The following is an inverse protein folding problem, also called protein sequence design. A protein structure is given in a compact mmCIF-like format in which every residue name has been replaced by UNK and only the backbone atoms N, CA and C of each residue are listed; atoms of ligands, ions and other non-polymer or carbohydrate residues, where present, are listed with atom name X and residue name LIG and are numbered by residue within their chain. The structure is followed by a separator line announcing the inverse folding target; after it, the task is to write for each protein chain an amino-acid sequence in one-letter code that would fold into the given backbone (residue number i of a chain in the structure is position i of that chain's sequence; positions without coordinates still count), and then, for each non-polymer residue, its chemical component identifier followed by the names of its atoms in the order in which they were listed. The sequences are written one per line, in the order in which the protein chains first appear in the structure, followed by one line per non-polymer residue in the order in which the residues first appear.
data_IF_375979171079
#
_entry.id   IF_375979171079
#
_cell.length_a   1.000
_cell.length_b   1.000
_cell.length_c   1.000
_cell.angle_alpha   90.00
_cell.angle_beta   90.00
_cell.angle_gamma   90.00
#
_symmetry.space_group_name_H-M   'P 1'
#
loop_
_entity.id
_entity.type
_entity.pdbx_description
1 polymer ?
#
# COMPACT_ATOMS: atom_id res chain seq x y z
N UNK A 1 -19.91 -5.25 12.61
CA UNK A 1 -19.61 -3.95 11.14
C UNK A 1 -18.68 -4.56 11.03
N UNK A 2 -18.30 -5.12 9.56
CA UNK A 2 -16.96 -5.32 9.25
C UNK A 2 -16.34 -4.60 8.34
N UNK A 3 -17.17 -3.92 7.27
CA UNK A 3 -16.41 -3.33 6.10
C UNK A 3 -15.76 -1.57 6.75
N UNK A 4 -16.07 -1.33 7.42
CA UNK A 4 -14.89 -0.10 7.85
C UNK A 4 -13.77 0.20 8.63
N UNK A 5 -14.26 -1.18 9.23
CA UNK A 5 -12.69 -1.97 10.06
C UNK A 5 -11.69 -2.61 9.25
N UNK A 6 -12.33 -3.09 8.23
CA UNK A 6 -11.17 -3.89 7.28
C UNK A 6 -11.12 -2.93 6.36
N UNK A 7 -11.27 -1.91 5.61
CA UNK A 7 -11.05 -0.96 5.06
C UNK A 7 -9.97 -0.39 5.63
N UNK A 8 -10.35 0.62 6.94
CA UNK A 8 -8.98 1.19 8.01
C UNK A 8 -8.09 0.14 8.23
N UNK A 9 -7.95 -0.73 8.11
CA UNK A 9 -7.24 -1.78 8.81
C UNK A 9 -6.77 -1.88 7.55
N UNK A 10 -7.14 -1.91 6.40
CA UNK A 10 -5.99 -2.28 5.27
C UNK A 10 -5.46 -1.12 4.59
N UNK A 11 -5.74 0.45 4.58
CA UNK A 11 -5.38 1.24 4.64
C UNK A 11 -3.92 1.70 5.49
N UNK A 12 -3.97 1.45 6.71
CA UNK A 12 -3.19 1.28 7.53
C UNK A 12 -1.91 0.57 7.04
N UNK A 13 -2.56 -0.61 7.31
CA UNK A 13 -1.45 -1.86 6.98
C UNK A 13 -0.53 -1.52 5.63
N UNK A 14 -1.45 -1.03 4.37
CA UNK A 14 -0.69 -1.07 3.24
C UNK A 14 0.74 -0.08 3.31
N UNK A 15 -0.13 1.18 3.96
CA UNK A 15 0.70 2.60 4.57
C UNK A 15 1.64 2.06 4.83
N UNK A 16 1.84 1.93 6.40
CA UNK A 16 2.94 1.23 6.86
C UNK A 16 3.83 0.45 6.25
N UNK A 17 3.75 -1.13 5.08
CA UNK A 17 4.47 -1.73 4.69
C UNK A 17 5.06 -1.33 3.61
N UNK A 18 4.57 0.53 3.12
CA UNK A 18 5.00 0.89 1.69
C UNK A 18 6.00 2.15 2.32
N UNK A 19 5.75 2.78 3.67
CA UNK A 19 6.46 3.14 4.09
C UNK A 19 7.89 2.59 5.05
N UNK A 20 7.63 1.17 5.37
CA UNK A 20 8.54 0.43 5.67
C UNK A 20 9.71 0.20 4.27
N UNK A 21 8.95 0.29 3.17
CA UNK A 21 10.28 -0.18 1.78
C UNK A 21 10.31 1.12 1.12
N UNK A 22 10.24 1.85 2.23
CA UNK A 22 10.65 3.88 1.26
C UNK A 22 9.98 4.36 0.59
N UNK A 23 8.72 3.57 0.05
CA UNK A 23 8.11 4.15 -1.16
C UNK A 23 7.09 5.15 -0.95
N UNK A 24 6.80 5.57 0.47
CA UNK A 24 5.64 6.33 1.25
C UNK A 24 5.99 7.07 2.20
N UNK A 25 5.54 8.79 2.22
CA UNK A 25 6.16 9.29 3.71
C UNK A 25 5.22 8.70 4.68
N UNK A 26 5.53 9.16 5.70
CA UNK A 26 5.28 9.18 7.56
C UNK A 26 3.82 10.05 7.17
N UNK A 27 3.02 9.65 7.39
CA UNK A 27 1.24 10.82 7.22
C UNK A 27 1.00 11.08 5.37
N UNK A 28 1.46 10.29 5.16
CA UNK A 28 0.92 10.67 3.60
C UNK A 28 -0.80 10.41 3.78
N UNK A 29 -1.79 11.13 2.75
CA UNK A 29 -2.81 10.95 2.67
C UNK A 29 -3.45 9.39 2.10
N UNK A 30 -4.28 8.87 3.54
CA UNK A 30 -5.29 7.80 2.78
C UNK A 30 -6.11 7.47 2.59
N UNK A 31 -6.82 7.28 1.75
CA UNK A 31 -8.45 7.31 1.77
C UNK A 31 -8.84 5.46 1.41
N UNK A 32 -9.78 5.00 2.49
CA UNK A 32 -10.22 3.55 2.22
C UNK A 32 -11.63 3.25 1.53
N UNK A 33 -11.78 2.58 0.91
CA UNK A 33 -13.14 2.24 0.01
C UNK A 33 -13.79 1.09 0.87
N UNK A 34 -14.56 0.49 1.17
CA UNK A 34 -15.23 -0.38 0.87
C UNK A 34 -16.77 -0.36 1.07
N UNK A 35 -17.26 -1.59 0.11
CA UNK A 35 -18.51 -1.97 -0.49
C UNK A 35 -18.60 -3.62 0.04
N UNK A 36 -19.88 -4.28 -0.14
CA UNK A 36 -20.09 -5.52 -0.46
C UNK A 36 -19.40 -6.46 -1.10
N UNK A 37 -18.88 -6.00 -2.03
CA UNK A 37 -18.05 -6.57 -2.90
C UNK A 37 -16.51 -5.72 -3.40
N UNK A 38 -16.32 -5.00 -2.44
CA UNK A 38 -15.11 -4.45 -3.00
C UNK A 38 -14.10 -3.98 -1.34
N UNK A 39 -12.63 -3.93 -1.41
CA UNK A 39 -11.98 -3.51 -0.69
C UNK A 39 -10.89 -2.90 -1.32
N UNK A 40 -11.25 -1.28 -0.98
CA UNK A 40 -9.93 -0.65 -2.15
C UNK A 40 -9.36 0.70 -0.97
N UNK A 41 -8.05 0.62 -1.40
CA UNK A 41 -7.32 1.34 -0.71
C UNK A 41 -6.38 3.01 -1.76
N UNK A 42 -6.52 4.06 -1.93
CA UNK A 42 -5.92 4.80 -2.35
C UNK A 42 -4.66 5.78 -1.50
N UNK A 43 -3.63 5.81 -1.89
CA UNK A 43 -2.54 6.53 -1.09
C UNK A 43 -1.72 7.83 -1.95
N UNK A 44 -2.02 8.72 -1.59
CA UNK A 44 -1.47 9.54 -2.70
C UNK A 44 0.39 10.00 -2.31
N UNK A 45 1.15 10.58 -3.03
CA UNK A 45 2.62 10.64 -3.12
C UNK A 45 3.42 9.15 -2.51
N UNK A 46 2.89 7.39 -3.54
CA UNK A 46 3.20 6.65 -3.62
C UNK A 46 4.69 7.12 -4.62
N UNK A 47 6.23 6.67 -3.90
CA UNK A 47 6.99 7.31 -4.59
C UNK A 47 7.68 6.37 -5.90
N UNK A 48 7.78 6.06 -7.38
CA UNK A 48 8.27 5.60 -8.42
C UNK A 48 9.22 4.21 -8.21
N UNK A 49 10.11 5.21 -6.99
CA UNK A 49 11.32 4.24 -6.47
C UNK A 49 11.62 4.41 -5.14
N UNK A 50 12.40 3.63 -4.78
CA UNK A 50 12.51 4.02 -2.63
C UNK A 50 14.07 4.88 -3.19
N UNK A 51 13.85 5.82 -1.72
CA UNK A 51 15.25 6.37 -1.51
C UNK A 51 16.62 5.62 -1.82
N UNK A 52 17.43 5.65 -2.84
CA UNK A 52 18.79 5.49 -2.62
C UNK A 52 19.32 4.39 -1.12
N UNK A 53 20.18 4.29 -0.50
CA UNK A 53 20.52 3.42 0.38
C UNK A 53 22.21 3.56 0.78
N UNK A 54 22.55 4.64 1.80
CA UNK A 54 23.93 4.57 1.67
C UNK A 54 24.08 3.85 2.92
N UNK A 55 25.31 2.31 2.26
CA UNK A 55 25.82 2.01 3.25
C UNK A 55 27.24 2.10 3.28
N UNK A 56 27.58 2.71 4.97
CA UNK A 56 28.41 3.06 5.14
C UNK A 56 29.45 1.84 6.19
N UNK A 57 30.55 1.15 6.11
CA UNK A 57 31.55 0.55 7.02
C UNK A 57 32.72 0.88 7.16
N UNK A 58 32.87 0.92 8.57
CA UNK A 58 34.00 1.22 9.25
C UNK A 58 35.07 0.79 8.97
N UNK A 59 36.44 1.11 8.61
CA UNK A 59 38.04 -0.21 8.48
C UNK A 59 38.53 0.18 9.44
N UNK A 60 39.77 0.13 9.33
CA UNK A 60 40.63 0.42 10.52
C UNK A 60 40.78 1.72 10.54
N UNK A 61 40.98 2.48 11.80
CA UNK A 61 41.78 3.30 12.32
C UNK A 61 43.09 4.19 11.23
N UNK A 62 42.89 5.49 11.09
CA UNK A 62 44.41 5.66 10.05
C UNK A 62 45.85 5.25 10.78
N UNK A 63 45.82 5.91 12.14
CA UNK A 63 46.99 5.51 11.97
C UNK A 63 47.27 3.59 11.70
N UNK A 64 46.66 3.14 11.75
CA UNK A 64 46.91 1.67 11.53
C UNK A 64 46.26 0.96 9.93
N UNK A 65 46.02 2.06 9.37
CA UNK A 65 45.75 1.70 7.75
C UNK A 65 47.26 2.38 7.31
N UNK A 66 47.59 3.56 7.58
CA UNK A 66 49.34 3.87 7.32
C UNK A 66 50.03 3.59 7.94
N UNK A 67 51.22 3.79 7.14
CA UNK A 67 52.54 3.67 7.83
C UNK A 67 53.28 5.02 7.90
N UNK A 68 54.43 5.24 8.46
CA UNK A 68 55.32 6.22 9.14
C UNK A 68 55.13 7.59 7.31
N UNK A 69 55.82 6.22 6.99
CA UNK A 69 56.32 7.09 4.63
C UNK A 69 54.49 7.18 4.33
N UNK A 70 53.08 7.36 4.82
CA UNK A 70 52.01 6.98 4.71
C UNK A 70 51.42 6.22 3.73
N UNK A 71 52.60 5.10 3.21
CA UNK A 71 51.69 3.86 2.89
C UNK A 71 50.77 2.74 3.23
N UNK A 72 49.88 2.69 2.49
CA UNK A 72 48.49 1.56 2.95
C UNK A 72 49.29 0.45 3.81
N UNK A 73 49.29 0.04 4.75
CA UNK A 73 49.40 -1.18 5.39
C UNK A 73 48.50 -2.49 4.82
N UNK A 74 48.41 -3.65 5.08
CA UNK A 74 47.65 -4.82 5.56
C UNK A 74 46.93 -4.17 5.68
N UNK A 75 46.30 -3.70 7.00
CA UNK A 75 44.94 -3.72 7.15
C UNK A 75 43.96 -2.84 6.57
N UNK A 76 44.63 -1.69 5.64
CA UNK A 76 43.91 -0.70 4.78
C UNK A 76 43.89 -1.55 3.34
N UNK A 77 44.78 -2.26 2.58
CA UNK A 77 44.38 -3.10 1.76
C UNK A 77 43.17 -4.17 1.92
N UNK A 78 43.63 -4.64 3.26
CA UNK A 78 42.13 -5.65 3.58
C UNK A 78 40.85 -5.42 3.36
N UNK A 79 40.80 -4.10 4.37
CA UNK A 79 39.56 -3.40 4.42
C UNK A 79 39.08 -3.28 2.70
N UNK A 80 40.42 -2.82 2.23
CA UNK A 80 39.74 -2.26 0.54
C UNK A 80 39.22 -3.28 -0.02
N UNK A 81 39.97 -4.85 -0.34
CA UNK A 81 39.56 -6.13 -0.71
C UNK A 81 38.36 -6.34 -0.28
N UNK A 82 38.30 -6.33 0.79
CA UNK A 82 36.91 -6.85 1.66
C UNK A 82 35.54 -5.79 0.94
N UNK A 83 35.80 -4.74 0.42
CA UNK A 83 34.68 -3.59 0.46
C UNK A 83 34.71 -3.97 -1.80
N UNK A 84 35.50 -4.31 -2.36
CA UNK A 84 35.80 -4.25 -3.97
C UNK A 84 36.49 -3.04 -4.06
N UNK A 85 37.17 -2.39 -3.68
CA UNK A 85 37.49 -1.33 -4.61
C UNK A 85 38.98 -0.86 -4.15
N UNK A 86 39.48 -0.11 -4.75
CA UNK A 86 41.03 0.41 -4.39
C UNK A 86 41.01 1.38 -3.18
N UNK A 87 41.82 1.26 -2.15
CA UNK A 87 42.36 1.91 -0.66
C UNK A 87 42.31 3.73 -1.28
N UNK A 88 42.36 4.12 -2.70
CA UNK A 88 42.52 5.70 -2.76
C UNK A 88 40.81 6.10 -2.76
N UNK A 89 39.87 5.29 -3.25
CA UNK A 89 38.23 5.65 -2.92
C UNK A 89 38.01 5.63 -1.74
N UNK A 90 38.82 5.04 -0.65
CA UNK A 90 38.23 5.04 0.86
C UNK A 90 38.48 6.60 1.22
N UNK A 91 37.04 6.59 1.86
CA UNK A 91 37.08 8.31 2.75
C UNK A 91 37.68 7.72 4.05
N UNK A 92 38.49 9.12 4.83
CA UNK A 92 38.90 9.36 6.05
C UNK A 92 38.19 10.21 6.72
N UNK A 93 37.53 9.23 8.07
CA UNK A 93 36.53 10.13 8.82
C UNK A 93 36.67 10.49 10.38
N UNK A 94 36.68 11.48 10.47
CA UNK A 94 36.38 11.09 12.06
C UNK A 94 35.18 10.41 13.31
N UNK A 95 35.32 9.83 13.13
CA UNK A 95 33.78 8.57 14.07
C UNK A 95 34.97 8.83 16.29
N UNK A 96 33.48 9.63 16.62
CA UNK A 96 33.82 9.83 18.17
C UNK A 96 35.00 10.56 18.14
N UNK A 97 36.27 9.51 18.50
CA UNK A 97 37.67 10.42 19.17
C UNK A 97 38.49 9.82 17.84
N UNK A 98 38.44 9.21 17.30
CA UNK A 98 39.55 8.86 16.04
C UNK A 98 39.04 8.98 14.72
N UNK A 99 40.09 9.43 13.93
CA UNK A 99 40.30 8.83 12.53
C UNK A 99 40.31 7.46 11.80
N UNK A 100 39.22 7.21 11.01
CA UNK A 100 39.28 5.77 10.44
C UNK A 100 39.10 5.88 9.25
N UNK A 101 39.56 4.57 8.53
CA UNK A 101 39.05 4.60 7.06
C UNK A 101 37.57 3.75 6.73
N UNK A 102 36.49 4.86 5.99
CA UNK A 102 35.06 4.64 5.59
C UNK A 102 35.26 4.62 4.01
N UNK A 103 34.79 3.14 4.12
CA UNK A 103 33.52 2.99 2.18
C UNK A 103 32.50 3.44 2.52
N UNK A 104 32.16 4.01 1.85
CA UNK A 104 30.53 4.59 1.14
C UNK A 104 30.07 3.84 0.26
N UNK A 105 29.02 3.08 0.13
CA UNK A 105 28.33 2.87 -1.49
C UNK A 105 26.95 3.16 -1.08
N UNK A 106 26.26 3.94 -2.58
CA UNK A 106 25.08 3.83 -2.17
C UNK A 106 24.66 2.72 -3.41
N UNK A 107 23.62 1.82 -2.64
CA UNK A 107 22.58 1.08 -3.45
C UNK A 107 21.40 2.27 -3.79
N UNK A 108 21.16 1.51 -4.89
CA UNK A 108 20.05 2.35 -5.47
C UNK A 108 19.16 2.05 -5.48
N UNK A 109 17.65 2.72 -4.88
CA UNK A 109 16.76 2.25 -3.85
C UNK A 109 15.91 1.13 -5.19
N UNK A 110 15.00 0.38 -4.77
CA UNK A 110 14.34 -0.90 -5.55
C UNK A 110 12.64 0.10 -6.34
N UNK A 111 12.90 -0.44 -7.44
CA UNK A 111 11.56 0.20 -8.37
C UNK A 111 10.09 -0.24 -7.48
N UNK A 112 9.16 0.48 -7.47
CA UNK A 112 7.97 0.57 -6.62
C UNK A 112 7.50 -0.68 -6.95
N UNK A 113 7.30 -0.94 -8.71
CA UNK A 113 6.84 -2.19 -9.46
C UNK A 113 7.08 -3.59 -8.47
N UNK A 114 8.87 -3.54 -7.89
CA UNK A 114 8.94 -4.50 -6.85
C UNK A 114 8.41 -5.13 -5.64
N UNK A 115 8.42 -4.05 -5.52
CA UNK A 115 8.03 -3.76 -3.79
C UNK A 115 6.45 -3.96 -3.60
N UNK A 116 5.86 -3.23 -4.34
CA UNK A 116 4.42 -2.84 -4.55
C UNK A 116 3.89 -4.25 -4.04
N UNK A 117 4.07 -5.35 -5.17
CA UNK A 117 3.27 -6.58 -4.63
C UNK A 117 3.65 -7.13 -2.92
N UNK A 118 4.24 -7.66 -2.62
CA UNK A 118 4.56 -7.86 -1.45
C UNK A 118 4.08 -7.30 -0.35
N UNK A 119 4.10 -6.02 -0.27
CA UNK A 119 3.53 -4.43 0.50
C UNK A 119 2.40 -5.00 0.48
N UNK A 120 1.31 -5.54 -0.88
CA UNK A 120 0.05 -5.34 -0.57
C UNK A 120 -0.55 -6.45 -0.17
N UNK A 121 0.62 -8.07 -0.67
CA UNK A 121 0.11 -9.39 0.67
C UNK A 121 0.35 -9.20 1.68
N UNK A 122 1.65 -9.22 2.16
CA UNK A 122 1.42 -8.55 3.78
C UNK A 122 0.14 -8.06 4.08
N UNK A 123 -0.49 -7.17 3.89
CA UNK A 123 -1.13 -6.00 4.19
C UNK A 123 -2.68 -6.39 4.01
N UNK A 124 -2.66 -7.04 3.13
CA UNK A 124 -3.89 -8.23 2.89
C UNK A 124 -3.97 -9.14 3.30
N UNK A 125 -3.11 -10.23 4.10
CA UNK A 125 -3.20 -11.67 4.54
C UNK A 125 -3.17 -10.98 6.03
N UNK A 126 -3.09 -10.20 6.44
CA UNK A 126 -2.67 -9.61 7.94
C UNK A 126 -4.19 -9.17 8.43
N UNK A 127 -4.86 -8.62 7.91
CA UNK A 127 -6.19 -8.44 7.76
C UNK A 127 -7.09 -8.51 9.13
N UNK A 128 -7.66 -8.32 9.71
CA UNK A 128 -8.60 -8.72 11.09
C UNK A 128 -9.58 -9.33 10.86
N UNK A 129 -9.67 -10.37 9.88
CA UNK A 129 -10.85 -11.11 9.70
C UNK A 129 -10.94 -12.26 10.70
N UNK A 130 -11.86 -12.51 11.33
CA UNK A 130 -12.66 -13.15 12.70
C UNK A 130 -13.30 -14.61 11.92
N UNK A 131 -13.53 -14.76 10.89
CA UNK A 131 -14.15 -15.75 10.19
C UNK A 131 -13.56 -16.17 8.65
N UNK A 132 -12.69 -16.55 8.40
CA UNK A 132 -12.29 -16.95 7.34
C UNK A 132 -12.80 -18.34 6.10
N UNK A 133 -12.89 -18.02 4.94
CA UNK A 133 -13.71 -18.85 3.94
C UNK A 133 -12.65 -19.58 2.95
N UNK A 134 -12.44 -20.66 2.42
CA UNK A 134 -11.73 -21.39 1.58
C UNK A 134 -12.60 -21.34 0.43
N UNK A 135 -12.37 -21.27 -0.62
CA UNK A 135 -13.27 -21.32 -2.01
C UNK A 135 -12.44 -21.98 -3.10
N UNK A 136 -12.59 -22.66 -3.85
CA UNK A 136 -12.47 -23.23 -5.16
C UNK A 136 -11.36 -24.46 -4.71
N UNK A 137 -10.18 -24.82 -5.55
CA UNK A 137 -9.90 -25.68 -5.18
C UNK A 137 -8.31 -25.21 -4.23
N UNK A 138 -8.36 -23.66 -4.57
CA UNK A 138 -6.88 -23.14 -3.93
C UNK A 138 -7.06 -23.19 -2.24
N UNK A 139 -5.99 -22.67 -1.87
CA UNK A 139 -5.57 -22.61 -0.47
C UNK A 139 -5.53 -21.25 0.24
N UNK A 140 -6.36 -20.19 -1.03
CA UNK A 140 -6.71 -19.02 -0.09
C UNK A 140 -7.86 -19.05 0.74
N UNK A 141 -7.99 -18.43 2.02
CA UNK A 141 -8.71 -17.60 2.12
C UNK A 141 -8.30 -16.62 2.88
N UNK A 142 -10.14 -15.54 2.77
CA UNK A 142 -10.16 -14.76 3.11
C UNK A 142 -11.91 -14.52 4.07
N UNK A 143 -12.45 -13.39 4.04
CA UNK A 143 -14.11 -12.95 4.39
C UNK A 143 -15.23 -13.57 3.51
N UNK A 144 -14.22 -13.52 1.95
CA UNK A 144 -15.47 -13.76 1.46
C UNK A 144 -14.53 -14.26 -0.04
N UNK A 145 -15.32 -15.07 -0.70
CA UNK A 145 -14.40 -15.37 -1.83
C UNK A 145 -13.83 -14.04 -3.05
N UNK A 146 -12.20 -13.89 -3.49
CA UNK A 146 -12.33 -12.95 -4.25
C UNK A 146 -12.07 -12.94 -5.37
N UNK A 147 -12.51 -12.27 -6.64
CA UNK A 147 -12.78 -12.53 -7.91
C UNK A 147 -11.93 -11.62 -8.99
N UNK A 148 -11.41 -10.58 -8.33
CA UNK A 148 -10.43 -9.83 -9.31
C UNK A 148 -9.63 -8.78 -8.19
N UNK A 149 -8.67 -8.44 -8.48
CA UNK A 149 -7.53 -7.96 -7.85
C UNK A 149 -7.14 -6.94 -8.93
N UNK A 150 -7.09 -5.28 -8.74
CA UNK A 150 -6.60 -4.60 -9.43
C UNK A 150 -6.05 -3.40 -8.38
N UNK A 151 -4.43 -3.46 -9.16
CA UNK A 151 -3.20 -2.80 -8.65
C UNK A 151 -2.55 -1.01 -9.83
N UNK A 152 -3.02 -0.24 -9.13
CA UNK A 152 -2.38 0.40 -10.35
C UNK A 152 -1.24 1.85 -9.57
N UNK A 153 -0.23 2.27 -10.16
CA UNK A 153 0.39 3.18 -9.59
C UNK A 153 0.67 4.04 -10.49
N UNK A 154 -0.06 5.17 -10.11
CA UNK A 154 -0.16 6.22 -11.24
C UNK A 154 -1.47 6.15 -12.20
N UNK A 155 -0.93 6.09 -13.52
CA UNK A 155 -1.81 5.57 -14.54
C UNK A 155 -1.03 4.23 -15.21
N UNK A 156 -0.32 3.24 -14.42
CA UNK A 156 0.61 1.45 -15.13
C UNK A 156 -0.05 1.05 -13.86
N UNK A 157 -0.52 -0.08 -14.68
CA UNK A 157 -0.36 -1.76 -13.68
C UNK A 157 0.08 -2.13 -13.45
N UNK A 158 0.21 -2.72 -12.22
CA UNK A 158 1.39 -3.47 -11.48
C UNK A 158 0.83 -4.73 -11.61
N UNK A 159 1.64 -5.66 -12.39
CA UNK A 159 0.97 -7.47 -11.52
C UNK A 159 1.69 -7.31 -10.21
N UNK A 160 0.72 -8.26 -9.66
CA UNK A 160 0.46 -8.73 -8.10
C UNK A 160 -0.29 -10.37 -8.07
N UNK A 161 -0.10 -10.98 -7.79
CA UNK A 161 -0.79 -12.04 -7.33
C UNK A 161 -1.40 -11.85 -5.42
N UNK A 162 -2.77 -11.69 -5.53
CA UNK A 162 -3.17 -11.65 -3.67
C UNK A 162 -4.51 -12.77 -3.76
N UNK A 163 -4.29 -13.72 -2.95
CA UNK A 163 -5.53 -14.74 -2.38
C UNK A 163 -5.75 -15.57 -3.77
N UNK A 164 -4.20 -15.88 -4.67
CA UNK A 164 -4.75 -16.82 -5.75
C UNK A 164 -5.05 -16.19 -6.85
N UNK A 165 -5.43 -14.75 -6.92
CA UNK A 165 -5.83 -13.69 -8.50
C UNK A 165 -4.89 -12.98 -8.31
N UNK A 166 -4.36 -13.47 -9.71
CA UNK A 166 -3.05 -12.11 -10.78
C UNK A 166 -3.91 -10.99 -10.56
N UNK A 167 -3.25 -9.40 -10.44
CA UNK A 167 -4.07 -8.40 -10.72
C UNK A 167 -3.96 -7.99 -12.10
N UNK A 168 -5.54 -7.27 -12.48
CA UNK A 168 -5.02 -6.62 -13.70
C UNK A 168 -5.55 -5.17 -13.17
N UNK A 169 -6.05 -4.70 -14.27
CA UNK A 169 -6.46 -3.06 -14.35
C UNK A 169 -7.95 -3.40 -14.96
N UNK A 170 -8.51 -4.30 -14.55
CA UNK A 170 -9.75 -4.43 -15.16
C UNK A 170 -10.88 -4.71 -13.64
N UNK A 171 -11.84 -3.67 -13.66
CA UNK A 171 -12.74 -4.37 -12.32
C UNK A 171 -14.16 -4.57 -12.81
N UNK A 172 -15.37 -4.39 -12.21
CA UNK A 172 -16.66 -4.98 -12.46
C UNK A 172 -17.37 -3.39 -11.55
N UNK A 173 -18.33 -2.97 -12.74
CA UNK A 173 -19.60 -2.24 -12.14
C UNK A 173 -20.37 -3.18 -11.09
N UNK A 174 -21.62 -2.20 -11.18
CA UNK A 174 -22.85 -2.87 -10.11
C UNK A 174 -23.77 -3.90 -11.05
N UNK A 175 -23.67 -4.73 -9.62
CA UNK A 175 -24.15 -6.45 -10.20
C UNK A 175 -25.53 -6.38 -11.52
N UNK A 176 -26.15 -5.73 -10.66
CA UNK A 176 -27.43 -5.37 -11.87
C UNK A 176 -27.27 -3.94 -12.59
N UNK A 177 -27.20 -3.49 -12.01
CA UNK A 177 -27.14 -1.99 -12.84
C UNK A 177 -26.53 -1.88 -14.20
N UNK A 178 -25.34 -2.37 -13.75
CA UNK A 178 -23.66 -2.08 -14.79
C UNK A 178 -22.92 -3.11 -14.64
N UNK A 179 -23.38 -4.45 -15.06
CA UNK A 179 -23.01 -5.64 -14.84
C UNK A 179 -21.69 -6.07 -15.98
N UNK A 180 -20.68 -4.92 -16.18
CA UNK A 180 -19.75 -5.19 -17.28
C UNK A 180 -18.15 -4.94 -16.86
N UNK A 181 -17.60 -5.67 -17.70
CA UNK A 181 -16.43 -5.31 -16.97
C UNK A 181 -15.64 -4.10 -17.46
N UNK A 182 -14.58 -2.98 -17.10
CA UNK A 182 -13.94 -2.31 -17.39
C UNK A 182 -12.74 -1.66 -16.86
N UNK A 183 -11.56 -1.33 -17.59
CA UNK A 183 -10.58 -0.45 -17.08
C UNK A 183 -10.78 0.68 -15.95
N UNK A 184 -9.79 0.23 -15.19
CA UNK A 184 -9.06 1.53 -14.00
C UNK A 184 -7.63 2.09 -14.92
N UNK A 185 -7.74 3.01 -15.41
CA UNK A 185 -6.95 3.24 -16.36
C UNK A 185 -5.74 4.60 -15.65
N UNK A 186 -6.34 5.05 -14.26
CA UNK A 186 -5.44 6.00 -13.80
C UNK A 186 -6.24 5.75 -12.05
N UNK A 187 -5.30 5.76 -11.30
CA UNK A 187 -5.68 5.48 -9.95
C UNK A 187 -6.44 6.58 -9.01
N UNK A 188 -6.34 7.91 -9.80
CA UNK A 188 -7.27 9.14 -9.03
C UNK A 188 -8.40 9.27 -9.76
N UNK A 189 -8.95 8.80 -11.00
CA UNK A 189 -10.38 9.14 -11.63
C UNK A 189 -10.85 7.15 -11.02
N UNK A 190 -10.33 6.47 -9.81
CA UNK A 190 -11.13 5.23 -9.77
C UNK A 190 -12.56 5.45 -8.96
N UNK A 191 -12.49 6.53 -8.31
CA UNK A 191 -14.18 6.80 -7.81
C UNK A 191 -15.08 7.09 -8.17
N UNK A 192 -14.78 8.14 -9.41
CA UNK A 192 -15.46 8.64 -10.36
C UNK A 192 -15.79 7.79 -11.74
N UNK A 193 -14.95 6.76 -11.57
CA UNK A 193 -15.54 5.53 -12.92
C UNK A 193 -15.92 4.84 -12.29
N UNK A 194 -16.06 4.19 -11.57
CA UNK A 194 -16.78 3.29 -10.37
C UNK A 194 -18.26 4.12 -10.07
N UNK A 195 -18.52 5.09 -9.58
CA UNK A 195 -19.20 6.19 -9.97
C UNK A 195 -20.49 6.43 -11.13
N UNK A 196 -19.76 6.35 -12.49
CA UNK A 196 -20.49 5.98 -13.43
C UNK A 196 -20.91 4.75 -13.72
N UNK A 197 -20.95 3.98 -13.49
CA UNK A 197 -20.68 2.01 -13.54
C UNK A 197 -22.14 1.76 -11.98
N UNK A 198 -22.49 2.69 -12.10
CA UNK A 198 -23.50 2.66 -10.45
C UNK A 198 -22.99 2.19 -9.21
N UNK A 199 -21.66 2.27 -9.11
CA UNK A 199 -20.94 1.80 -7.53
C UNK A 199 -20.84 3.53 -6.70
N UNK A 200 -21.03 3.20 -5.73
CA UNK A 200 -20.36 4.48 -4.53
C UNK A 200 -19.50 3.72 -4.07
N UNK A 201 -18.29 4.00 -4.23
CA UNK A 201 -17.13 3.16 -3.34
C UNK A 201 -17.02 3.45 -1.99
N UNK A 202 -17.47 5.20 -1.24
CA UNK A 202 -17.20 5.58 -0.31
C UNK A 202 -18.07 5.00 0.43
N UNK A 203 -17.83 4.81 1.73
CA UNK A 203 -18.80 4.38 2.62
C UNK A 203 -19.87 5.54 3.54
N UNK A 204 -19.64 6.45 3.42
CA UNK A 204 -19.77 8.13 3.93
C UNK A 204 -20.75 8.23 3.10
N UNK A 205 -19.95 8.28 1.69
CA UNK A 205 -21.08 8.51 0.75
C UNK A 205 -22.51 8.51 0.93
N UNK A 206 -22.33 7.15 0.85
CA UNK A 206 -23.27 5.65 0.85
C UNK A 206 -24.52 6.32 2.30
N UNK A 207 -23.80 5.95 3.14
CA UNK A 207 -24.57 6.15 4.51
C UNK A 207 -25.42 7.91 4.35
N UNK A 208 -24.93 8.72 4.05
CA UNK A 208 -25.42 9.79 3.92
C UNK A 208 -26.59 10.17 2.65
N UNK A 209 -26.54 9.24 1.54
CA UNK A 209 -27.37 9.57 0.44
C UNK A 209 -29.00 8.56 1.68
N UNK A 210 -28.37 7.38 1.89
CA UNK A 210 -29.89 6.64 2.66
C UNK A 210 -30.38 7.26 3.33
N UNK A 211 -29.33 8.05 4.22
CA UNK A 211 -29.91 8.62 5.11
C UNK A 211 -31.16 9.78 4.63
N UNK A 212 -30.45 10.39 3.60
CA UNK A 212 -31.20 11.59 3.02
C UNK A 212 -32.20 11.35 2.35
N UNK A 213 -31.80 9.93 1.56
CA UNK A 213 -33.80 9.43 0.78
C UNK A 213 -34.80 8.74 2.01
N UNK A 214 -34.31 8.37 3.11
CA UNK A 214 -35.18 8.00 3.79
C UNK A 214 -35.72 8.89 4.67
N UNK A 215 -35.18 10.28 4.77
CA UNK A 215 -36.00 11.44 5.43
C UNK A 215 -36.25 11.73 4.56
N UNK A 216 -36.48 12.08 2.85
CA UNK A 216 -37.35 12.35 2.23
C UNK A 216 -38.65 11.70 1.79
N UNK A 217 -38.16 10.44 2.05
CA UNK A 217 -39.49 9.46 1.62
C UNK A 217 -40.29 9.93 2.74
N UNK A 218 -40.32 9.32 4.26
CA UNK A 218 -40.55 9.96 5.41
C UNK A 218 -41.90 11.04 5.55
N UNK A 219 -40.78 12.30 5.07
CA UNK A 219 -41.72 13.74 4.82
C UNK A 219 -42.64 13.10 3.46
N UNK A 220 -43.17 12.49 2.79
CA UNK A 220 -43.81 12.48 1.91
C UNK A 220 -44.92 11.69 2.44
N UNK A 221 -44.71 10.87 3.39
CA UNK A 221 -46.29 10.43 3.80
C UNK A 221 -46.68 11.60 5.36
N UNK A 222 -45.96 12.31 5.70
CA UNK A 222 -45.95 12.97 6.80
C UNK A 222 -45.77 12.03 7.57
N UNK A 223 -44.58 11.30 7.55
CA UNK A 223 -44.27 10.49 8.74
C UNK A 223 -42.71 11.10 9.57
N UNK A 224 -41.93 10.66 10.19
CA UNK A 224 -40.67 10.47 10.79
C UNK A 224 -39.77 9.45 10.69
N UNK A 225 -38.58 9.66 10.29
CA UNK A 225 -37.67 8.56 10.19
C UNK A 225 -36.84 8.35 11.28
N UNK A 226 -37.26 6.99 12.05
CA UNK A 226 -35.61 6.19 12.95
C UNK A 226 -34.81 5.71 12.54
N UNK A 227 -33.86 6.69 12.57
CA UNK A 227 -32.61 5.43 12.54
C UNK A 227 -31.74 5.60 13.15
N UNK A 228 -31.07 4.26 13.96
CA UNK A 228 -30.31 4.11 14.65
C UNK A 228 -28.67 4.72 14.03
N UNK A 229 -27.55 5.14 14.46
CA UNK A 229 -26.65 4.81 13.41
C UNK A 229 -25.80 3.04 13.00
N UNK A 230 -26.47 2.77 13.81
CA UNK A 230 -25.82 1.29 13.70
C UNK A 230 -27.04 0.45 12.56
N UNK A 231 -27.98 0.71 12.80
CA UNK A 231 -28.96 0.04 11.58
C UNK A 231 -28.47 1.03 10.12
N UNK A 232 -28.25 2.25 10.26
CA UNK A 232 -27.92 3.19 8.92
C UNK A 232 -26.17 2.51 8.59
N UNK A 233 -25.80 2.35 8.95
CA UNK A 233 -24.30 1.48 9.09
C UNK A 233 -24.38 0.03 8.96
N UNK A 234 -25.24 -0.56 9.39
CA UNK A 234 -25.69 -2.08 8.41
C UNK A 234 -26.33 -2.33 7.20
N UNK A 235 -27.45 -1.10 6.90
CA UNK A 235 -27.60 -1.48 5.47
C UNK A 235 -26.36 -0.45 4.69
N UNK A 236 -25.97 0.40 5.20
CA UNK A 236 -24.97 1.02 4.35
C UNK A 236 -24.24 -0.12 3.82
N UNK A 237 -23.40 -1.00 4.22
CA UNK A 237 -22.57 -2.46 4.75
C UNK A 237 -23.05 -3.08 3.14
N UNK A 238 -24.22 -3.16 3.18
CA UNK A 238 -25.18 -4.40 1.87
C UNK A 238 -25.40 -3.66 1.00
N UNK A 239 -25.06 -2.35 0.26
CA UNK A 239 -25.59 -1.51 -0.66
C UNK A 239 -24.71 -1.33 -1.41
N UNK A 240 -24.14 -1.02 -3.13
CA UNK A 240 -23.32 -0.47 -3.55
C UNK A 240 -24.19 1.04 -4.65
N UNK A 241 -25.03 0.83 -4.65
CA UNK A 241 -26.09 1.93 -5.09
C UNK A 241 -27.28 2.10 -4.26
N UNK A 242 -27.27 3.12 -3.20
CA UNK A 242 -28.98 3.18 -2.88
C UNK A 242 -29.73 3.98 -3.77
N UNK A 243 -31.00 3.41 -3.88
CA UNK A 243 -31.67 3.91 -4.42
C UNK A 243 -33.30 4.61 -3.78
#
# INVERSE_FOLDING_TARGET
MALPLLGKAFAERLAVALEEAGLLATNAPRRWYATPRRLAVHLDGVARRAADQIHQRRGPSIKAAFDAAGQPTPAAKGFARSCGVDVSILAKETIDRGEYLVWRSTLPGLAAIDLIPDCIKKAATSLPVSKRMRWGRGTAQFVRPVHWAVVIHGKRSIKCEVFGIRSSNRTWGHRFLSNTSFPITDADHYVETLKKQSVIVSFDERRNLIRQQATRLARRVNGRVVLSLELLDLVTALVESPH
#
